data_IF_660552295649
#
_entry.id   IF_660552295649
#
_cell.length_a   1.000
_cell.length_b   1.000
_cell.length_c   1.000
_cell.angle_alpha   90.00
_cell.angle_beta   90.00
_cell.angle_gamma   90.00
#
_symmetry.space_group_name_H-M   'P 1'
#
loop_
_entity.id
_entity.type
_entity.pdbx_description
1 polymer ?
#
# COMPACT_ATOMS: atom_id res chain seq x y z
N UNK A 1 -19.33 59.83 -13.93
CA UNK A 1 -19.85 58.61 -13.97
C UNK A 1 -18.91 57.50 -14.87
N UNK A 2 -17.68 58.03 -15.42
CA UNK A 2 -16.41 57.01 -16.35
C UNK A 2 -15.70 56.32 -14.95
N UNK A 3 -15.40 56.60 -13.89
CA UNK A 3 -14.53 56.03 -13.25
C UNK A 3 -14.79 55.35 -12.12
N UNK A 4 -16.42 54.77 -12.03
CA UNK A 4 -16.57 53.80 -11.19
C UNK A 4 -16.76 52.21 -11.84
N UNK A 5 -16.39 52.36 -13.03
CA UNK A 5 -16.79 50.66 -13.49
C UNK A 5 -15.30 50.25 -12.96
N UNK A 6 -13.83 51.26 -13.44
CA UNK A 6 -12.12 50.22 -12.43
C UNK A 6 -12.42 49.85 -11.06
N UNK A 7 -12.92 50.49 -10.55
CA UNK A 7 -13.06 50.65 -9.04
C UNK A 7 -14.04 48.92 -8.69
N UNK A 8 -15.08 48.88 -9.21
CA UNK A 8 -15.60 48.14 -9.02
C UNK A 8 -15.32 47.02 -9.87
N UNK A 9 -14.88 46.88 -10.82
CA UNK A 9 -13.38 45.22 -11.45
C UNK A 9 -12.46 45.34 -10.33
N UNK A 10 -12.12 45.90 -10.28
CA UNK A 10 -10.83 45.64 -8.86
C UNK A 10 -11.53 45.06 -7.92
N UNK A 11 -12.46 45.69 -7.06
CA UNK A 11 -13.14 45.17 -5.74
C UNK A 11 -13.51 43.53 -6.29
N UNK A 12 -14.40 43.01 -7.13
CA UNK A 12 -14.45 41.95 -7.87
C UNK A 12 -13.19 40.88 -7.74
N UNK A 13 -12.00 41.08 -8.33
CA UNK A 13 -10.95 40.77 -8.51
C UNK A 13 -10.05 40.20 -7.54
N UNK A 14 -10.03 41.11 -6.02
CA UNK A 14 -9.92 40.56 -5.14
C UNK A 14 -10.70 39.91 -4.16
N UNK A 15 -11.60 39.80 -4.28
CA UNK A 15 -12.84 39.20 -3.63
C UNK A 15 -12.78 37.64 -4.89
N UNK A 16 -12.16 37.31 -5.50
CA UNK A 16 -12.86 35.83 -6.17
C UNK A 16 -11.13 35.22 -6.30
N UNK A 17 -10.12 35.85 -4.85
CA UNK A 17 -9.60 34.83 -4.52
C UNK A 17 -9.79 33.79 -3.86
N UNK A 18 -9.72 32.39 -3.94
CA UNK A 18 -10.08 31.63 -3.32
C UNK A 18 -9.49 31.62 -1.71
N UNK A 19 -9.84 31.21 -0.87
CA UNK A 19 -9.36 31.65 0.57
C UNK A 19 -8.97 30.23 0.77
N UNK A 20 -8.63 29.32 0.00
CA UNK A 20 -7.86 28.25 0.37
C UNK A 20 -6.65 28.03 0.34
N UNK A 21 -5.84 28.89 1.65
CA UNK A 21 -4.68 28.70 1.95
C UNK A 21 -4.64 28.00 3.65
N UNK A 22 -6.01 26.99 3.29
CA UNK A 22 -5.18 25.66 4.95
C UNK A 22 -4.07 25.32 4.12
N UNK A 23 -3.05 25.16 5.56
CA UNK A 23 -2.05 24.28 5.23
C UNK A 23 -2.27 23.39 5.53
N UNK A 24 -2.56 22.16 5.01
CA UNK A 24 -2.67 20.90 5.10
C UNK A 24 -1.93 20.38 5.98
N UNK A 25 -1.96 20.45 7.02
CA UNK A 25 -1.05 20.03 8.47
C UNK A 25 -0.99 18.35 8.17
N UNK A 26 0.22 17.77 8.07
CA UNK A 26 0.22 16.36 7.71
C UNK A 26 -0.46 15.73 8.71
N UNK A 27 -0.96 14.41 8.66
CA UNK A 27 -0.76 13.74 9.67
C UNK A 27 0.29 13.33 10.48
N UNK A 28 -0.04 13.43 11.61
CA UNK A 28 2.05 13.02 12.05
C UNK A 28 1.91 11.76 12.08
N UNK A 29 3.18 11.26 11.04
CA UNK A 29 3.28 9.79 11.10
C UNK A 29 3.98 8.90 12.09
N UNK A 30 2.63 7.91 12.26
CA UNK A 30 2.92 6.96 13.10
C UNK A 30 3.68 5.50 12.71
N UNK A 31 4.81 4.95 13.17
CA UNK A 31 6.14 3.41 13.01
C UNK A 31 5.20 2.76 12.35
N UNK A 32 3.71 2.44 12.85
CA UNK A 32 3.60 1.85 12.46
C UNK A 32 2.03 1.35 11.78
N UNK A 33 1.84 2.28 10.36
CA UNK A 33 0.55 2.08 9.42
C UNK A 33 0.68 1.07 8.54
N UNK A 34 -0.39 0.13 7.98
CA UNK A 34 0.08 -0.54 7.00
C UNK A 34 -0.30 0.93 5.83
N UNK A 35 -0.22 -0.01 4.72
CA UNK A 35 -0.06 0.98 3.24
C UNK A 35 -0.97 0.71 3.10
N UNK A 36 -1.68 1.46 1.84
CA UNK A 36 -2.77 1.57 1.25
C UNK A 36 -3.15 0.86 0.25
N UNK A 37 -4.20 0.22 0.15
CA UNK A 37 -4.63 -0.83 -1.38
C UNK A 37 -5.71 0.02 -1.97
N UNK A 38 -5.74 0.53 -2.87
CA UNK A 38 -6.94 1.77 -3.07
C UNK A 38 -6.87 2.84 -2.21
N UNK A 39 -8.06 3.03 -1.86
CA UNK A 39 -8.51 3.94 -0.55
C UNK A 39 -8.00 3.68 0.76
N UNK A 40 -7.87 2.09 0.79
CA UNK A 40 -8.37 1.62 2.27
C UNK A 40 -6.60 1.25 2.54
N UNK A 41 -6.27 2.15 3.63
CA UNK A 41 -4.98 2.01 4.73
C UNK A 41 -4.53 0.08 5.41
N UNK A 42 -4.53 -0.92 4.27
CA UNK A 42 -5.33 -2.00 5.39
C UNK A 42 -4.15 -3.17 4.63
N UNK A 43 -3.29 -2.72 4.16
CA UNK A 43 -2.29 -3.39 3.17
C UNK A 43 -0.78 -3.62 3.67
N UNK A 44 0.28 -4.65 3.53
CA UNK A 44 1.39 -4.20 3.51
C UNK A 44 1.95 -4.75 5.01
N UNK A 45 3.22 -4.47 5.34
CA UNK A 45 4.26 -4.47 6.95
C UNK A 45 3.73 -3.70 7.46
N UNK A 46 3.68 -4.45 8.81
CA UNK A 46 2.92 -3.36 10.08
C UNK A 46 4.25 -2.70 11.06
N UNK A 47 5.48 -4.11 11.15
CA UNK A 47 6.66 -3.96 11.96
C UNK A 47 7.42 -4.87 11.62
N UNK A 48 8.85 -5.18 11.90
CA UNK A 48 9.97 -5.75 11.68
C UNK A 48 10.30 -6.38 12.71
N UNK A 49 10.17 -7.57 13.21
CA UNK A 49 10.46 -8.17 14.46
C UNK A 49 11.45 -8.92 14.26
N UNK A 50 12.47 -9.41 15.17
CA UNK A 50 13.48 -10.67 15.08
C UNK A 50 13.27 -11.51 14.00
N UNK A 51 11.82 -12.17 14.72
CA UNK A 51 11.82 -12.99 14.22
C UNK A 51 11.19 -12.98 12.21
N UNK A 52 10.92 -12.05 11.81
CA UNK A 52 10.27 -11.71 10.31
C UNK A 52 9.64 -10.42 10.35
N UNK A 53 8.19 -10.04 10.01
CA UNK A 53 7.56 -9.09 9.94
C UNK A 53 6.34 -9.56 10.07
N UNK A 54 5.88 -8.19 10.83
CA UNK A 54 4.08 -8.58 10.81
C UNK A 54 3.45 -7.49 9.75
N UNK A 55 2.91 -8.52 9.09
CA UNK A 55 2.05 -8.34 8.14
C UNK A 55 0.46 -8.21 8.27
N UNK A 56 -0.35 -7.38 7.75
CA UNK A 56 -1.95 -7.48 7.12
C UNK A 56 -2.85 -8.36 6.77
N UNK A 57 -3.57 -9.39 7.11
CA UNK A 57 -4.28 -9.54 6.32
C UNK A 57 -4.42 -9.96 5.06
N UNK A 58 -4.46 -8.32 4.49
CA UNK A 58 -4.59 -8.07 3.21
C UNK A 58 -3.27 -8.65 2.26
N UNK A 59 -2.23 -8.07 3.19
CA UNK A 59 -0.74 -8.48 2.46
C UNK A 59 -0.75 -10.12 2.14
N UNK A 60 -1.11 -10.75 3.02
CA UNK A 60 -1.10 -12.36 3.46
C UNK A 60 -2.20 -12.97 2.47
N UNK A 61 -3.23 -12.14 2.02
CA UNK A 61 -3.84 -12.55 0.98
C UNK A 61 -3.41 -12.74 -0.63
N UNK A 62 -2.85 -11.68 -0.88
CA UNK A 62 -2.24 -10.70 -1.93
C UNK A 62 -1.21 -12.21 -2.12
N UNK A 63 -0.08 -12.14 -0.94
CA UNK A 63 1.12 -13.49 -0.83
C UNK A 63 -0.12 -14.86 -1.15
N UNK A 64 -0.65 -15.32 -0.84
CA UNK A 64 -1.66 -16.64 -1.09
C UNK A 64 -2.08 -16.76 -2.74
N UNK A 65 -2.38 -15.57 -3.54
CA UNK A 65 -2.56 -15.15 -4.51
C UNK A 65 -1.50 -15.21 -5.77
N UNK A 66 -0.28 -14.67 -5.10
CA UNK A 66 1.34 -14.95 -5.70
C UNK A 66 1.53 -16.21 -6.12
N UNK A 67 1.11 -17.17 -4.98
CA UNK A 67 0.98 -18.75 -4.54
C UNK A 67 0.69 -19.31 -5.56
N UNK A 68 -0.50 -19.11 -5.33
CA UNK A 68 -1.73 -19.86 -6.69
C UNK A 68 -0.97 -19.56 -7.90
N UNK A 69 -0.51 -18.57 -8.47
CA UNK A 69 0.28 -18.38 -9.73
C UNK A 69 1.22 -19.10 -9.92
N UNK A 70 2.30 -18.77 -9.01
CA UNK A 70 3.89 -19.18 -9.34
C UNK A 70 4.59 -19.53 -8.28
N UNK A 71 3.83 -20.58 -7.28
CA UNK A 71 4.42 -21.65 -6.14
C UNK A 71 4.85 -23.22 -6.69
N UNK A 72 4.52 -23.08 -8.19
CA UNK A 72 5.15 -24.55 -8.94
C UNK A 72 6.23 -24.08 -9.48
N UNK A 73 6.62 -22.83 -9.72
CA UNK A 73 7.51 -22.32 -10.17
C UNK A 73 8.94 -22.55 -8.95
N UNK A 74 8.77 -22.47 -8.00
CA UNK A 74 10.10 -22.67 -6.86
C UNK A 74 9.98 -24.22 -6.64
N UNK A 75 11.02 -24.66 -5.69
CA UNK A 75 11.46 -25.80 -5.26
C UNK A 75 11.91 -25.59 -3.69
N UNK A 76 11.01 -26.23 -2.59
CA UNK A 76 10.02 -27.41 -3.25
C UNK A 76 8.71 -26.19 -3.56
N UNK A 77 7.88 -27.14 -4.12
CA UNK A 77 6.36 -25.85 -4.31
C UNK A 77 6.05 -25.40 -3.30
N UNK A 78 5.74 -24.26 -3.51
CA UNK A 78 4.93 -23.38 -2.66
C UNK A 78 3.63 -23.73 -1.94
N UNK A 79 3.41 -23.93 -0.82
CA UNK A 79 1.95 -24.53 -0.09
C UNK A 79 0.99 -22.82 0.20
N UNK A 80 -0.01 -22.40 -0.16
CA UNK A 80 -0.44 -21.54 1.11
C UNK A 80 0.01 -21.28 2.06
N UNK A 81 0.46 -19.90 2.58
CA UNK A 81 0.55 -19.90 3.77
C UNK A 81 2.48 -20.47 4.10
N UNK A 82 2.92 -20.37 2.86
CA UNK A 82 4.50 -20.77 3.44
C UNK A 82 5.00 -19.50 4.19
N UNK A 83 5.79 -19.63 5.01
CA UNK A 83 6.35 -19.29 5.99
C UNK A 83 5.45 -18.22 6.79
N UNK A 84 4.41 -17.93 6.53
CA UNK A 84 3.36 -17.45 7.23
C UNK A 84 2.54 -17.81 8.67
N UNK A 85 2.39 -17.04 10.07
CA UNK A 85 1.83 -17.68 10.81
C UNK A 85 0.86 -16.48 11.36
N UNK A 86 -0.92 -17.02 11.82
CA UNK A 86 -1.42 -16.27 12.46
C UNK A 86 -0.98 -15.88 14.05
N UNK A 87 -1.06 -14.33 13.88
CA UNK A 87 -0.99 -13.92 15.34
C UNK A 87 -2.20 -14.02 16.29
N UNK A 88 -1.93 -14.07 17.35
CA UNK A 88 -3.51 -13.63 18.25
C UNK A 88 -4.13 -12.33 18.22
N UNK A 89 -3.39 -11.16 17.60
CA UNK A 89 -4.14 -9.58 17.14
C UNK A 89 -5.10 -10.10 15.90
N UNK A 90 -4.62 -10.79 15.20
CA UNK A 90 -5.24 -10.69 14.03
C UNK A 90 -4.54 -10.20 12.82
N UNK A 91 -3.28 -10.01 13.01
CA UNK A 91 -2.57 -10.28 11.89
C UNK A 91 -1.45 -11.33 12.09
N UNK A 92 -0.19 -11.07 10.43
CA UNK A 92 0.67 -12.66 10.76
C UNK A 92 1.71 -12.33 10.59
N UNK A 93 2.91 -13.01 11.02
CA UNK A 93 3.98 -13.41 11.29
C UNK A 93 4.31 -13.88 10.21
N UNK A 94 4.93 -12.97 8.92
CA UNK A 94 5.74 -13.34 7.66
C UNK A 94 7.63 -13.90 8.00
N UNK A 95 8.01 -14.72 7.68
CA UNK A 95 9.32 -15.38 7.39
C UNK A 95 9.97 -14.47 6.92
N UNK A 96 11.25 -14.24 6.93
CA UNK A 96 12.21 -13.44 5.50
C UNK A 96 12.33 -14.47 4.65
N UNK A 97 12.21 -15.57 4.33
CA UNK A 97 11.84 -16.26 3.33
C UNK A 97 10.77 -15.83 2.70
N UNK A 98 9.79 -16.18 3.30
CA UNK A 98 8.27 -15.65 2.84
C UNK A 98 8.36 -14.25 2.18
N UNK A 99 8.71 -12.68 2.92
CA UNK A 99 8.84 -11.94 2.41
C UNK A 99 10.28 -11.88 0.93
N UNK A 100 11.05 -12.38 0.94
CA UNK A 100 11.75 -12.71 -0.29
C UNK A 100 10.98 -13.10 -1.00
N UNK A 101 10.35 -14.28 -1.12
CA UNK A 101 9.76 -14.79 -2.26
C UNK A 101 8.64 -13.93 -2.61
N UNK A 102 7.79 -13.25 -1.39
CA UNK A 102 6.78 -12.43 -2.12
C UNK A 102 7.22 -11.57 -2.72
N UNK A 103 8.38 -10.93 -2.67
CA UNK A 103 9.30 -9.59 -3.47
C UNK A 103 9.08 -10.24 -4.84
N UNK A 104 9.73 -11.17 -5.30
CA UNK A 104 10.39 -11.66 -6.19
C UNK A 104 8.46 -12.06 -7.62
N UNK A 105 7.61 -12.43 -6.19
CA UNK A 105 6.21 -13.19 -7.37
C UNK A 105 5.74 -11.64 -7.59
N UNK A 106 5.50 -10.81 -6.83
CA UNK A 106 5.09 -9.93 -6.66
C UNK A 106 5.61 -8.66 -7.45
N UNK A 107 6.95 -9.31 -8.16
CA UNK A 107 7.63 -8.88 -8.83
C UNK A 107 6.88 -8.86 -10.58
N UNK A 108 6.89 -10.81 -10.60
CA UNK A 108 6.32 -11.26 -11.70
C UNK A 108 5.06 -10.46 -11.68
N UNK A 109 4.05 -10.54 -10.94
CA UNK A 109 2.51 -10.41 -10.92
C UNK A 109 2.85 -9.15 -12.05
N UNK A 110 3.28 -7.74 -11.26
CA UNK A 110 3.53 -6.38 -12.01
C UNK A 110 4.24 -6.56 -13.46
N UNK A 111 5.30 -7.40 -13.74
CA UNK A 111 5.69 -7.98 -15.08
C UNK A 111 4.58 -8.28 -15.66
N UNK A 112 3.60 -9.16 -15.53
CA UNK A 112 2.85 -10.40 -16.38
C UNK A 112 3.28 -10.91 -16.85
N UNK A 113 4.22 -11.86 -15.87
CA UNK A 113 5.05 -13.22 -16.57
C UNK A 113 4.05 -14.08 -16.30
N UNK A 114 3.90 -14.88 -17.30
CA UNK A 114 3.56 -16.43 -17.43
C UNK A 114 3.96 -16.94 -16.57
N UNK A 115 3.03 -17.95 -16.09
CA UNK A 115 3.44 -19.18 -15.05
C UNK A 115 4.08 -20.00 -15.66
N UNK A 116 4.83 -20.51 -15.01
CA UNK A 116 5.27 -21.86 -16.17
C UNK A 116 4.19 -22.98 -15.97
N UNK A 117 4.45 -23.34 -16.94
CA UNK A 117 3.34 -24.81 -17.49
C UNK A 117 3.79 -25.61 -16.74
N UNK A 118 3.05 -26.29 -15.92
CA UNK A 118 3.34 -27.51 -14.83
C UNK A 118 3.72 -28.74 -15.59
#
# INVERSE_FOLDING_TARGET
MKRLIPLLAAIVLVLGQPACTSTITPTPVTPARASYDGDNQNSGVLAIDPAGFVVTPRWRERYNLAIARYGADWRPTLAPDHGVIARTDGTFLASREAMEKAIVMFSWLRMGRPASSP
#
